data_IF_894138831696
#
_entry.id   IF_894138831696
#
_cell.length_a   1.000
_cell.length_b   1.000
_cell.length_c   1.000
_cell.angle_alpha   90.00
_cell.angle_beta   90.00
_cell.angle_gamma   90.00
#
_symmetry.space_group_name_H-M   'P 1'
#
loop_
_entity.id
_entity.type
_entity.pdbx_description
1 polymer ?
#
# COMPACT_ATOMS: atom_id res chain seq x y z
N UNK A 1 21.17 9.37 67.25
CA UNK A 1 20.74 10.67 66.54
C UNK A 1 20.73 9.63 64.97
N UNK A 2 19.94 9.24 64.91
CA UNK A 2 18.27 9.10 63.84
C UNK A 2 18.26 9.42 62.69
N UNK A 3 18.31 8.98 61.60
CA UNK A 3 17.79 9.15 60.24
C UNK A 3 16.53 10.12 60.58
N UNK A 4 16.05 10.79 59.35
CA UNK A 4 14.98 10.56 58.57
C UNK A 4 16.07 11.14 57.00
N UNK A 5 14.78 11.27 55.57
CA UNK A 5 13.69 10.60 55.06
C UNK A 5 14.10 10.41 54.14
N UNK A 6 13.07 9.98 52.96
CA UNK A 6 12.42 9.83 51.54
C UNK A 6 12.07 10.53 51.04
N UNK A 7 12.51 11.60 49.71
CA UNK A 7 11.81 11.73 48.83
C UNK A 7 12.29 11.11 47.33
N UNK A 8 11.16 10.40 46.85
CA UNK A 8 10.38 10.41 46.38
C UNK A 8 10.17 11.53 45.11
N UNK A 9 11.33 10.99 43.83
CA UNK A 9 10.37 11.26 42.32
C UNK A 9 9.62 10.52 41.58
N UNK A 10 8.74 11.20 41.11
CA UNK A 10 7.78 10.17 40.46
C UNK A 10 7.90 9.77 39.34
N UNK A 11 7.69 8.62 39.15
CA UNK A 11 7.69 7.51 38.18
C UNK A 11 6.47 8.33 37.06
N UNK A 12 7.07 9.07 36.53
CA UNK A 12 5.89 9.29 35.25
C UNK A 12 5.44 8.40 34.36
N UNK A 13 4.43 8.12 34.87
CA UNK A 13 3.38 6.83 34.19
C UNK A 13 3.16 6.89 32.99
N UNK A 14 3.99 6.77 31.86
CA UNK A 14 3.67 6.54 30.06
C UNK A 14 2.00 5.84 30.20
N UNK A 15 1.17 6.88 30.23
CA UNK A 15 -0.18 6.51 29.70
C UNK A 15 0.21 5.38 28.47
N UNK A 16 -0.80 4.19 28.74
CA UNK A 16 -0.53 3.37 27.77
C UNK A 16 -1.06 4.24 26.34
N UNK A 17 -0.23 4.34 24.96
CA UNK A 17 -0.84 4.92 23.83
C UNK A 17 -2.20 3.80 23.56
N UNK A 18 -3.26 4.41 23.97
CA UNK A 18 -4.54 4.20 23.54
C UNK A 18 -4.36 4.28 21.95
N UNK A 19 -4.38 2.82 21.14
CA UNK A 19 -3.67 3.09 19.83
C UNK A 19 -5.16 4.07 19.11
N UNK A 20 -4.96 5.44 18.67
CA UNK A 20 -5.93 6.00 18.22
C UNK A 20 -6.31 5.70 16.70
N UNK A 21 -7.36 4.40 16.64
CA UNK A 21 -7.96 4.07 15.32
C UNK A 21 -8.06 5.37 14.73
N UNK A 22 -8.46 5.36 13.16
CA UNK A 22 -8.51 6.57 12.52
C UNK A 22 -10.03 6.60 13.11
N UNK A 23 -10.26 7.78 12.23
CA UNK A 23 -11.75 7.92 12.46
C UNK A 23 -12.60 7.07 11.19
N UNK A 24 -13.97 6.56 10.98
CA UNK A 24 -14.89 5.62 10.06
C UNK A 24 -14.60 6.45 8.59
N UNK A 25 -14.91 7.91 8.77
CA UNK A 25 -15.17 9.13 7.69
C UNK A 25 -13.41 8.96 6.97
N UNK A 26 -12.11 9.08 7.85
CA UNK A 26 -11.33 8.74 7.27
C UNK A 26 -10.94 7.57 6.75
N UNK A 27 -11.11 6.20 7.75
CA UNK A 27 -10.96 5.03 6.59
C UNK A 27 -12.10 5.36 5.03
N UNK A 28 -13.35 5.71 5.15
CA UNK A 28 -14.05 5.93 3.95
C UNK A 28 -13.48 6.05 2.76
N UNK A 29 -12.58 7.40 3.38
CA UNK A 29 -11.84 8.01 2.52
C UNK A 29 -10.41 7.52 1.70
N UNK A 30 -9.90 6.99 2.43
CA UNK A 30 -8.66 5.99 2.54
C UNK A 30 -8.83 5.09 1.75
N UNK A 31 -10.08 4.19 1.75
CA UNK A 31 -10.58 3.15 1.14
C UNK A 31 -10.84 3.38 -0.38
N UNK A 32 -11.72 5.05 -0.44
CA UNK A 32 -11.85 5.11 -1.95
C UNK A 32 -10.64 5.48 -2.71
N UNK A 33 -9.96 6.10 -1.82
CA UNK A 33 -8.38 6.36 -2.65
C UNK A 33 -8.06 5.36 -3.37
N UNK A 34 -7.82 4.45 -2.58
CA UNK A 34 -6.85 3.41 -2.84
C UNK A 34 -7.96 2.62 -3.94
N UNK A 35 -9.24 2.66 -3.67
CA UNK A 35 -10.30 2.27 -5.11
C UNK A 35 -10.12 2.82 -6.16
N UNK A 36 -9.93 3.63 -6.35
CA UNK A 36 -8.96 4.59 -7.62
C UNK A 36 -7.84 4.58 -8.04
N UNK A 37 -6.92 4.63 -6.96
CA UNK A 37 -5.66 4.37 -7.66
C UNK A 37 -5.87 2.25 -8.02
N UNK A 38 -6.28 1.79 -7.72
CA UNK A 38 -6.77 0.27 -8.33
C UNK A 38 -7.18 0.42 -9.36
N UNK A 39 -8.06 1.18 -9.97
CA UNK A 39 -8.76 0.95 -11.09
C UNK A 39 -7.59 1.56 -12.02
N UNK A 40 -6.97 2.69 -11.85
CA UNK A 40 -5.85 3.46 -12.78
C UNK A 40 -5.08 2.47 -12.81
N UNK A 41 -4.27 1.29 -12.15
CA UNK A 41 -2.94 0.83 -12.37
C UNK A 41 -3.58 -0.79 -13.10
N UNK A 42 -5.06 -1.00 -12.62
CA UNK A 42 -5.72 -1.85 -13.58
C UNK A 42 -5.84 -1.86 -14.72
N UNK A 43 -6.10 -0.57 -15.64
CA UNK A 43 -6.39 0.22 -16.67
C UNK A 43 -4.95 -0.26 -17.60
N UNK A 44 -3.92 0.83 -16.51
CA UNK A 44 -2.45 0.37 -17.08
C UNK A 44 -1.87 -0.97 -17.50
N UNK A 45 -2.43 -1.90 -16.71
CA UNK A 45 -1.78 -3.26 -16.61
C UNK A 45 -2.56 -3.69 -17.84
N UNK A 46 -3.50 -3.46 -18.18
CA UNK A 46 -4.79 -4.36 -19.30
C UNK A 46 -3.87 -2.99 -20.50
N UNK A 47 -3.25 -2.09 -20.50
CA UNK A 47 -2.65 -1.45 -21.38
C UNK A 47 -1.66 -2.03 -21.86
N UNK A 48 -0.57 -2.27 -21.10
CA UNK A 48 0.50 -2.91 -21.13
C UNK A 48 0.77 -4.44 -21.12
N UNK A 49 -0.31 -4.99 -21.18
CA UNK A 49 -0.94 -6.28 -21.58
C UNK A 49 -1.14 -6.44 -23.06
N UNK A 50 -2.21 -5.31 -23.89
CA UNK A 50 -2.25 -5.44 -24.95
C UNK A 50 -0.77 -5.05 -25.77
N UNK A 51 -0.39 -3.72 -25.30
CA UNK A 51 0.94 -3.15 -26.33
C UNK A 51 2.02 -4.33 -26.39
N UNK A 52 2.01 -5.50 -25.21
CA UNK A 52 3.06 -6.62 -25.08
C UNK A 52 2.62 -7.65 -25.99
N UNK A 53 0.83 -7.82 -25.93
CA UNK A 53 0.38 -8.93 -27.11
C UNK A 53 0.92 -8.29 -28.62
N UNK A 54 0.66 -6.95 -28.73
CA UNK A 54 0.94 -6.83 -30.17
C UNK A 54 2.39 -6.82 -30.53
N UNK A 55 3.18 -6.30 -30.14
CA UNK A 55 4.89 -6.18 -29.97
C UNK A 55 5.17 -7.96 -30.10
N UNK A 56 4.83 -8.71 -29.51
CA UNK A 56 5.02 -10.11 -29.64
C UNK A 56 4.89 -10.85 -31.28
N UNK A 57 3.42 -10.27 -31.55
CA UNK A 57 2.76 -11.32 -32.54
C UNK A 57 3.45 -10.21 -34.03
N UNK A 58 4.03 -9.16 -33.74
CA UNK A 58 4.85 -8.56 -34.83
C UNK A 58 6.11 -9.36 -35.46
N UNK A 59 6.55 -10.00 -34.77
CA UNK A 59 7.64 -11.08 -35.73
C UNK A 59 8.78 -11.10 -36.04
N UNK A 60 8.49 -9.46 -35.99
CA UNK A 60 10.41 -9.11 -36.01
C UNK A 60 11.82 -8.68 -34.80
N UNK A 61 12.49 -9.61 -35.38
CA UNK A 61 13.77 -10.32 -34.36
C UNK A 61 14.09 -9.36 -33.93
N UNK A 62 13.72 -7.47 -33.73
CA UNK A 62 14.87 -6.66 -33.12
C UNK A 62 14.00 -5.77 -31.93
N UNK A 63 12.81 -6.49 -31.47
CA UNK A 63 12.16 -5.51 -30.36
C UNK A 63 12.06 -6.46 -28.81
N UNK A 64 13.50 -7.19 -29.32
CA UNK A 64 13.34 -8.10 -27.62
C UNK A 64 13.29 -6.84 -26.40
N UNK A 65 14.31 -5.77 -26.20
CA UNK A 65 14.48 -5.02 -25.31
C UNK A 65 13.76 -4.04 -25.41
N UNK A 66 12.65 -3.88 -25.87
CA UNK A 66 11.06 -2.86 -26.20
C UNK A 66 10.25 -3.92 -25.15
N UNK A 67 9.98 -5.33 -25.09
CA UNK A 67 9.40 -6.10 -25.33
C UNK A 67 9.58 -6.45 -23.59
N UNK A 68 11.37 -6.40 -23.23
CA UNK A 68 11.39 -6.53 -21.60
C UNK A 68 11.21 -5.70 -20.77
N UNK A 69 11.61 -4.12 -21.82
CA UNK A 69 10.97 -3.15 -20.91
C UNK A 69 9.15 -2.98 -20.57
N UNK A 70 8.76 -3.68 -21.58
CA UNK A 70 7.33 -3.45 -21.90
C UNK A 70 6.62 -4.48 -20.37
N UNK A 71 7.56 -5.79 -20.31
CA UNK A 71 7.32 -6.90 -19.32
C UNK A 71 7.51 -6.40 -17.76
N UNK A 72 8.70 -5.44 -18.05
CA UNK A 72 9.09 -5.06 -16.56
C UNK A 72 8.01 -3.86 -16.33
N UNK A 73 7.63 -2.86 -16.75
CA UNK A 73 6.78 -2.08 -16.27
C UNK A 73 5.45 -2.76 -16.11
N UNK A 74 4.80 -4.16 -17.03
CA UNK A 74 4.01 -4.66 -16.31
C UNK A 74 4.06 -5.29 -15.25
N UNK A 75 5.11 -5.68 -14.62
CA UNK A 75 5.10 -6.53 -13.44
C UNK A 75 4.88 -5.70 -12.52
N UNK A 76 5.82 -4.29 -12.39
CA UNK A 76 6.04 -3.16 -11.58
C UNK A 76 4.14 -2.72 -11.75
N UNK A 77 3.98 -2.61 -12.39
CA UNK A 77 1.87 -2.12 -11.83
C UNK A 77 1.39 -3.48 -11.12
N UNK A 78 1.50 -5.03 -11.50
CA UNK A 78 0.93 -5.90 -10.65
C UNK A 78 1.57 -5.82 -9.37
N UNK A 79 2.67 -5.17 -9.17
CA UNK A 79 3.25 -5.19 -7.94
C UNK A 79 2.99 -4.16 -7.10
N UNK A 80 2.69 -3.18 -7.87
CA UNK A 80 1.62 -1.93 -6.99
C UNK A 80 0.00 -2.36 -6.74
N UNK A 81 -0.65 -2.97 -7.72
CA UNK A 81 -2.10 -3.30 -7.84
C UNK A 81 -2.03 -4.47 -6.27
N UNK A 82 -1.23 -5.21 -6.43
CA UNK A 82 -1.02 -6.27 -4.91
C UNK A 82 -0.69 -5.78 -3.73
N UNK A 83 0.38 -4.41 -3.95
CA UNK A 83 0.84 -3.56 -2.23
C UNK A 83 -0.74 -2.97 -2.41
N UNK A 84 -1.58 -1.95 -3.15
CA UNK A 84 -2.80 -1.16 -2.93
C UNK A 84 -3.97 -2.41 -2.36
N UNK A 85 -4.17 -3.83 -2.93
CA UNK A 85 -4.39 -4.76 -2.77
C UNK A 85 -4.77 -4.83 -0.93
N UNK A 86 -3.43 -5.66 -0.74
CA UNK A 86 -2.58 -5.45 1.04
C UNK A 86 -3.48 -4.57 1.79
N UNK A 87 -3.09 -2.88 0.98
CA UNK A 87 -3.47 -1.92 1.38
C UNK A 87 -5.14 -1.52 2.06
N UNK A 88 -6.05 -2.04 0.73
CA UNK A 88 -7.30 -2.04 1.03
C UNK A 88 -8.10 -3.14 1.80
N UNK A 89 -7.27 -4.66 1.68
CA UNK A 89 -7.68 -4.75 3.04
C UNK A 89 -7.64 -4.87 4.42
N UNK A 90 -5.96 -4.70 4.87
CA UNK A 90 -6.13 -3.52 6.21
C UNK A 90 -7.18 -2.14 6.38
N UNK A 91 -7.18 -1.12 5.41
CA UNK A 91 -8.59 -0.29 6.42
C UNK A 91 -9.72 -1.17 6.25
N UNK A 92 -10.11 -2.05 5.31
CA UNK A 92 -11.38 -2.86 5.63
C UNK A 92 -11.33 -3.09 6.47
N UNK A 93 -10.74 -4.31 6.90
CA UNK A 93 -10.60 -4.77 8.32
C UNK A 93 -10.41 -3.64 9.94
N UNK A 94 -9.92 -2.62 9.32
CA UNK A 94 -10.25 -1.58 10.33
C UNK A 94 -11.20 -0.98 10.72
N UNK A 95 -11.86 -1.13 9.49
CA UNK A 95 -12.99 -0.06 9.07
C UNK A 95 -14.24 -1.29 10.26
N UNK A 96 -14.25 -2.44 9.96
CA UNK A 96 -15.24 -3.83 9.89
C UNK A 96 -14.78 -4.32 11.50
N UNK A 97 -13.67 -4.13 12.46
CA UNK A 97 -13.14 -4.56 13.46
C UNK A 97 -13.61 -3.53 14.94
#
# INVERSE_FOLDING_TARGET
RRAPDTVSEPATKRAPEANKQRSPSTLRRLLGQVERELAEDTERRDTLSAELGAASASGSGGGHLALAGLAQDLAGVESRIAELEERWLALADELGG
#
